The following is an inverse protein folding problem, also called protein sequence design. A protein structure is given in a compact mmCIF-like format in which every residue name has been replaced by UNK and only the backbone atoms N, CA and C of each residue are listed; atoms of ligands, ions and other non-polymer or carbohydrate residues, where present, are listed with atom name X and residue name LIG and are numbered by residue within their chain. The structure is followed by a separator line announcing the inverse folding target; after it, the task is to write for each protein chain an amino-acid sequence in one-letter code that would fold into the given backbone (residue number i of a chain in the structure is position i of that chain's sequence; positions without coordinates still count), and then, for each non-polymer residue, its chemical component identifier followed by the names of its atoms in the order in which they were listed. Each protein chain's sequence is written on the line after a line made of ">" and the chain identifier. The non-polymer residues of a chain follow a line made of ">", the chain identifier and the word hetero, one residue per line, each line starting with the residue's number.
data_IF_471610497754
#
_entry.id   IF_471610497754
#
_cell.length_a   1.000
_cell.length_b   1.000
_cell.length_c   1.000
_cell.angle_alpha   90.00
_cell.angle_beta   90.00
_cell.angle_gamma   90.00
#
_symmetry.space_group_name_H-M   'P 1'
#
loop_
_entity.id
_entity.type
_entity.pdbx_description
1 polymer ?
#
# COMPACT_ATOMS: atom_id res chain seq x y z
N UNK A 1 -13.40 -6.45 0.59
CA UNK A 1 -13.26 -6.93 2.05
C UNK A 1 -13.52 -8.83 2.15
N UNK A 2 -13.49 -9.63 3.00
CA UNK A 2 -13.42 -11.03 3.02
C UNK A 2 -14.77 -10.89 3.96
N UNK A 3 -15.31 -11.83 4.00
CA UNK A 3 -16.58 -11.96 4.96
C UNK A 3 -16.57 -14.31 5.12
N UNK A 4 -17.79 -14.60 6.06
CA UNK A 4 -17.55 -15.80 6.16
C UNK A 4 -18.64 -16.23 5.33
N UNK A 5 -19.49 -17.78 5.51
CA UNK A 5 -20.70 -17.66 4.73
C UNK A 5 -21.60 -17.26 5.15
N UNK A 6 -21.82 -16.46 6.56
CA UNK A 6 -23.00 -15.77 7.30
C UNK A 6 -23.01 -14.18 6.98
N UNK A 7 -21.85 -13.66 6.44
CA UNK A 7 -21.65 -12.62 6.46
C UNK A 7 -21.23 -11.32 6.81
N UNK A 8 -20.60 -12.29 8.38
CA UNK A 8 -19.49 -11.17 8.67
C UNK A 8 -18.33 -11.16 8.24
N UNK A 9 -17.99 -10.08 8.75
CA UNK A 9 -16.42 -9.61 8.05
C UNK A 9 -15.36 -9.64 8.69
N UNK A 10 -14.76 -10.91 8.61
CA UNK A 10 -13.46 -11.14 9.00
C UNK A 10 -12.02 -10.21 8.24
N UNK A 11 -11.77 -9.75 7.14
CA UNK A 11 -11.10 -8.86 7.38
C UNK A 11 -11.46 -7.79 6.00
N UNK A 12 -10.44 -6.61 6.04
CA UNK A 12 -10.76 -5.25 5.34
C UNK A 12 -9.27 -4.93 4.30
N UNK A 13 -9.21 -4.65 3.27
CA UNK A 13 -8.18 -3.81 3.10
C UNK A 13 -8.38 -2.53 2.34
N UNK A 14 -7.73 -1.79 2.84
CA UNK A 14 -8.46 -0.05 1.88
C UNK A 14 -6.97 0.41 1.54
N UNK A 15 -7.58 0.45 -0.06
CA UNK A 15 -6.41 0.98 -1.21
C UNK A 15 -6.74 1.94 -1.93
N UNK A 16 -6.21 3.64 -1.49
CA UNK A 16 -6.78 4.59 -2.08
C UNK A 16 -5.73 5.62 -2.65
N UNK A 17 -5.26 6.69 -3.68
CA UNK A 17 -4.31 7.79 -3.88
C UNK A 17 -3.87 8.29 -3.00
N UNK A 18 -2.98 8.22 -2.82
CA UNK A 18 -1.94 9.24 -1.71
C UNK A 18 -2.51 10.45 -1.80
N UNK A 19 -3.75 10.85 -0.94
CA UNK A 19 -3.91 12.68 -1.68
C UNK A 19 -2.96 13.26 -1.10
N UNK A 20 -2.06 13.67 -0.42
CA UNK A 20 -1.35 14.66 0.84
C UNK A 20 -0.38 14.75 -0.64
N UNK A 21 0.51 13.93 -0.90
CA UNK A 21 1.19 13.51 -1.52
C UNK A 21 1.03 14.12 -2.74
N UNK A 22 -0.28 13.54 -3.08
CA UNK A 22 -0.47 14.36 -4.78
C UNK A 22 -0.90 15.85 -5.17
N UNK A 23 -2.12 15.93 -3.73
CA UNK A 23 -2.04 17.63 -3.67
C UNK A 23 -0.79 18.41 -3.41
N UNK A 24 0.76 17.90 -3.13
CA UNK A 24 2.03 18.30 -2.68
C UNK A 24 2.35 18.53 -4.40
N UNK A 25 2.44 17.14 -5.31
CA UNK A 25 3.06 17.75 -6.54
C UNK A 25 2.23 18.01 -7.37
N UNK A 26 0.96 18.53 -7.32
CA UNK A 26 -0.12 19.50 -7.96
C UNK A 26 0.50 20.74 -7.54
N UNK A 27 0.71 21.32 -6.81
CA UNK A 27 1.67 22.26 -6.05
C UNK A 27 2.68 23.18 -7.32
N UNK A 28 3.23 21.85 -7.68
CA UNK A 28 4.45 22.37 -8.05
C UNK A 28 4.26 22.48 -10.19
N UNK A 29 3.32 20.76 -9.95
CA UNK A 29 3.17 20.57 -11.36
C UNK A 29 1.84 19.58 -11.18
N UNK A 30 0.59 20.29 -11.90
CA UNK A 30 -0.67 20.39 -12.04
C UNK A 30 -1.23 18.96 -12.66
N UNK A 31 -0.22 18.84 -14.26
CA UNK A 31 -0.55 17.64 -14.59
C UNK A 31 0.01 16.23 -14.22
N UNK A 32 1.23 16.26 -13.67
CA UNK A 32 1.83 15.29 -13.52
C UNK A 32 1.38 14.84 -12.12
N UNK A 33 0.63 15.97 -10.99
CA UNK A 33 -0.32 15.35 -9.94
C UNK A 33 -1.59 14.36 -10.30
N UNK A 34 -1.84 15.39 -11.34
CA UNK A 34 -3.48 14.28 -11.70
C UNK A 34 -2.85 13.04 -12.62
N UNK A 35 -1.84 13.27 -13.36
CA UNK A 35 -1.37 11.98 -13.81
C UNK A 35 -0.74 11.27 -13.09
N UNK A 36 -0.41 11.30 -12.16
CA UNK A 36 -0.42 10.22 -10.96
C UNK A 36 -1.23 9.92 -9.90
N UNK A 37 -2.29 10.42 -9.91
CA UNK A 37 -3.32 9.80 -9.33
C UNK A 37 -3.94 8.09 -10.40
N UNK A 38 -3.50 8.20 -11.27
CA UNK A 38 -4.13 7.20 -12.29
C UNK A 38 -2.96 5.92 -12.10
N UNK A 39 -1.67 5.82 -11.55
CA UNK A 39 -0.50 4.96 -11.72
C UNK A 39 -0.26 4.81 -10.43
N UNK A 40 -0.05 5.51 -9.28
CA UNK A 40 -0.40 4.98 -7.95
C UNK A 40 -1.19 4.66 -7.17
N UNK A 41 -1.18 3.89 -5.89
CA UNK A 41 -1.52 3.40 -5.21
C UNK A 41 -1.32 3.36 -3.46
N UNK A 42 -1.87 4.00 -3.01
CA UNK A 42 -1.42 3.47 -0.86
C UNK A 42 -2.36 2.32 -0.27
N UNK A 43 -2.03 1.31 -0.09
CA UNK A 43 -2.07 0.07 0.98
C UNK A 43 -2.31 0.94 1.93
N UNK A 44 -3.68 1.81 2.24
CA UNK A 44 -3.44 2.67 3.33
C UNK A 44 -4.30 2.15 5.01
N UNK A 45 -4.76 0.86 4.47
CA UNK A 45 -5.11 -0.38 5.45
C UNK A 45 -5.10 -1.77 5.49
N UNK A 46 -5.13 -2.39 6.68
CA UNK A 46 -5.11 -3.82 6.18
C UNK A 46 -5.63 -4.22 7.24
N UNK A 47 -6.26 -4.77 7.72
CA UNK A 47 -7.56 -5.71 9.52
C UNK A 47 -7.96 -7.07 8.99
N UNK A 48 -7.35 -7.76 9.79
CA UNK A 48 -8.24 -9.28 10.07
C UNK A 48 -8.15 -9.41 11.52
N UNK A 49 -9.33 -9.73 11.59
CA UNK A 49 -10.59 -10.34 13.00
C UNK A 49 -8.97 -11.33 13.69
N UNK A 50 -8.93 -11.01 14.95
CA UNK A 50 -7.81 -11.79 15.66
C UNK A 50 -7.87 -12.72 15.87
N UNK A 51 -9.55 -13.70 15.90
CA UNK A 51 -9.74 -14.77 16.07
C UNK A 51 -9.77 -15.82 14.72
N UNK A 52 -9.27 -14.72 13.66
CA UNK A 52 -9.27 -15.63 12.19
C UNK A 52 -7.48 -15.20 11.31
N UNK A 53 -6.71 -14.61 12.40
CA UNK A 53 -5.28 -14.24 12.09
C UNK A 53 -4.41 -15.64 11.76
N UNK A 54 -3.53 -15.86 11.15
CA UNK A 54 -2.90 -16.88 10.79
C UNK A 54 -3.69 -17.86 9.45
N UNK A 55 -4.42 -17.51 9.15
CA UNK A 55 -5.19 -18.39 8.47
C UNK A 55 -5.33 -17.86 6.61
N UNK A 56 -4.15 -17.13 6.35
CA UNK A 56 -3.55 -16.37 5.33
C UNK A 56 -5.23 -15.29 5.02
N UNK A 57 -6.22 -14.94 5.37
CA UNK A 57 -7.08 -13.68 4.99
C UNK A 57 -6.35 -12.58 4.32
N UNK A 58 -5.65 -11.78 5.66
CA UNK A 58 -4.58 -10.95 5.12
C UNK A 58 -3.85 -10.85 3.79
N UNK A 59 -3.04 -11.60 3.39
CA UNK A 59 -2.60 -11.99 2.57
C UNK A 59 -3.56 -12.28 1.09
N UNK A 60 -5.01 -12.93 1.34
CA UNK A 60 -5.58 -12.99 0.32
C UNK A 60 -5.75 -11.74 -0.06
N UNK A 61 -6.57 -10.79 0.59
CA UNK A 61 -6.51 -9.83 0.41
C UNK A 61 -5.78 -8.97 0.08
N UNK A 62 -4.74 -8.55 0.23
CA UNK A 62 -3.26 -8.14 -0.12
C UNK A 62 -3.41 -8.72 -1.57
N UNK A 63 -3.08 -10.09 -2.18
CA UNK A 63 -3.09 -10.28 -3.24
C UNK A 63 -4.36 -9.97 -4.38
N UNK A 64 -5.55 -10.06 -4.12
CA UNK A 64 -6.67 -9.60 -4.85
C UNK A 64 -6.30 -8.02 -4.93
N UNK A 65 -6.10 -7.33 -3.84
CA UNK A 65 -5.56 -6.03 -4.12
C UNK A 65 -4.58 -5.40 -5.32
N UNK A 66 -3.67 -6.28 -5.10
CA UNK A 66 -2.17 -5.78 -6.09
C UNK A 66 -3.04 -6.39 -7.65
N UNK A 67 -3.72 -7.62 -7.50
CA UNK A 67 -4.42 -8.29 -9.12
C UNK A 67 -5.15 -6.95 -9.97
N UNK A 68 -6.20 -6.69 -8.98
CA UNK A 68 -6.62 -5.47 -9.27
C UNK A 68 -6.39 -4.18 -9.50
N UNK A 69 -5.41 -3.51 -8.71
CA UNK A 69 -4.71 -2.20 -9.26
C UNK A 69 -3.72 -2.83 -10.43
N UNK A 70 -3.44 -3.94 -10.37
CA UNK A 70 -2.20 -4.41 -11.74
C UNK A 70 -3.18 -4.52 -13.23
N UNK A 71 -4.18 -4.57 -13.12
CA UNK A 71 -4.93 -5.28 -14.36
C UNK A 71 -5.70 -3.62 -14.90
N UNK A 72 -5.81 -2.69 -13.41
CA UNK A 72 -6.67 -1.24 -13.66
C UNK A 72 -5.42 -0.24 -14.04
N UNK A 73 -3.82 -0.59 -14.54
CA UNK A 73 -3.20 -0.13 -15.07
C UNK A 73 -1.86 0.82 -14.43
N UNK A 74 -2.27 0.50 -12.67
CA UNK A 74 -1.92 1.10 -11.67
C UNK A 74 0.00 0.25 -12.27
N UNK A 75 0.67 1.12 -11.61
CA UNK A 75 2.64 1.10 -11.55
C UNK A 75 2.98 0.55 -10.62
N UNK A 76 2.69 1.26 -9.47
CA UNK A 76 3.20 1.43 -7.86
C UNK A 76 1.66 0.88 -7.06
N UNK A 77 2.31 -0.21 -6.04
CA UNK A 77 1.07 -0.24 -4.95
C UNK A 77 2.47 0.27 -3.93
N UNK A 78 2.05 0.82 -2.74
CA UNK A 78 2.87 0.97 -1.33
C UNK A 78 2.25 1.21 -0.19
N UNK A 79 2.78 1.30 0.57
CA UNK A 79 1.85 1.83 2.29
C UNK A 79 3.21 1.68 3.21
N UNK A 80 2.80 2.05 4.37
CA UNK A 80 3.80 1.79 5.47
C UNK A 80 2.78 0.83 7.13
N UNK A 81 4.05 0.94 7.95
CA UNK A 81 3.58 0.12 9.06
C UNK A 81 4.65 0.55 9.93
N UNK A 82 4.06 0.34 11.67
CA UNK A 82 5.07 1.11 12.88
C UNK A 82 5.88 -0.12 12.58
N UNK A 83 7.01 0.09 12.96
CA UNK A 83 8.31 -0.88 13.17
C UNK A 83 8.12 -1.71 14.16
N UNK A 84 7.48 -0.93 15.16
CA UNK A 84 6.69 -2.36 16.77
C UNK A 84 5.98 -3.39 16.09
N UNK A 85 5.44 -3.36 14.85
CA UNK A 85 4.38 -4.51 14.39
C UNK A 85 5.18 -5.33 13.79
N UNK A 86 6.48 -5.52 13.81
CA UNK A 86 7.40 -6.41 13.12
C UNK A 86 6.08 -7.00 11.71
N UNK A 87 5.95 -6.43 10.68
CA UNK A 87 5.15 -6.73 9.49
C UNK A 87 5.95 -7.43 8.42
N UNK A 88 6.96 -6.82 8.33
CA UNK A 88 8.35 -7.01 7.10
C UNK A 88 8.05 -8.26 7.27
N UNK A 89 8.51 -9.61 7.34
CA UNK A 89 8.26 -10.89 7.16
C UNK A 89 6.52 -11.06 6.33
N UNK A 90 6.06 -10.85 6.90
CA UNK A 90 4.56 -10.69 5.95
C UNK A 90 4.43 -10.15 4.75
N UNK A 91 4.73 -8.41 4.78
CA UNK A 91 4.92 -7.46 3.45
C UNK A 91 5.94 -8.58 2.12
N UNK A 92 6.96 -8.77 2.60
CA UNK A 92 8.01 -9.76 1.62
C UNK A 92 7.53 -10.85 1.16
N UNK A 93 6.72 -11.85 2.29
CA UNK A 93 5.90 -12.84 1.55
C UNK A 93 4.98 -12.50 0.13
N UNK A 94 4.78 -11.59 0.33
CA UNK A 94 3.82 -10.91 -0.70
C UNK A 94 4.44 -10.40 -1.50
N UNK A 95 5.71 -10.07 -1.79
CA UNK A 95 6.63 -9.82 -2.62
C UNK A 95 7.02 -8.06 -3.14
N UNK A 96 6.32 -7.56 -1.84
CA UNK A 96 6.95 -6.09 -1.55
C UNK A 96 8.31 -6.27 -0.85
N UNK A 97 9.07 -5.11 -1.58
CA UNK A 97 10.32 -4.78 -0.86
C UNK A 97 9.61 -3.82 0.16
N UNK A 98 10.41 -3.80 1.67
CA UNK A 98 10.77 -3.58 3.03
C UNK A 98 11.55 -2.64 3.14
N UNK A 99 11.44 -1.10 3.34
CA UNK A 99 12.63 -0.75 3.74
C UNK A 99 13.16 -0.35 4.69
N UNK A 100 14.32 0.41 5.23
CA UNK A 100 14.75 0.52 6.54
C UNK A 100 13.63 1.29 7.22
N UNK A 101 14.20 1.35 8.48
CA UNK A 101 13.52 2.64 9.27
C UNK A 101 13.42 3.75 8.86
N UNK A 102 12.97 4.31 8.54
CA UNK A 102 12.99 6.06 8.41
C UNK A 102 13.38 6.33 6.83
N UNK A 103 13.43 5.29 6.21
CA UNK A 103 13.96 5.21 4.88
C UNK A 103 12.74 5.37 3.93
N UNK A 104 13.17 7.32 3.21
CA UNK A 104 12.12 7.59 2.44
C UNK A 104 11.75 7.06 1.09
N UNK A 105 10.35 6.66 0.69
CA UNK A 105 10.24 5.82 -0.43
C UNK A 105 10.57 7.01 -1.38
N UNK A 106 11.71 6.42 -2.48
CA UNK A 106 12.81 7.52 -3.32
C UNK A 106 11.48 7.18 -4.42
N UNK A 107 12.23 8.20 -5.60
CA UNK A 107 11.32 8.07 -6.68
C UNK A 107 11.39 6.80 -7.31
N UNK A 108 9.84 6.23 -7.40
CA UNK A 108 9.65 4.70 -8.11
C UNK A 108 8.92 5.51 -9.70
N UNK A 109 9.15 4.50 -10.16
CA UNK A 109 8.58 5.30 -11.60
C UNK A 109 7.51 5.97 -11.36
N UNK A 110 7.60 6.99 -12.17
CA UNK A 110 6.15 8.11 -11.48
C UNK A 110 6.29 9.13 -10.71
N UNK A 111 7.30 9.48 -9.51
CA UNK A 111 7.22 9.94 -8.08
C UNK A 111 7.87 11.14 -9.08
N UNK A 112 8.02 12.46 -9.01
CA UNK A 112 9.02 13.19 -8.74
C UNK A 112 9.51 13.48 -7.71
N UNK A 113 9.27 13.64 -6.76
CA UNK A 113 9.67 13.36 -5.12
C UNK A 113 9.65 12.15 -4.25
N UNK A 114 10.30 12.34 -3.39
CA UNK A 114 10.67 10.81 -2.22
C UNK A 114 8.94 11.58 -1.30
N UNK A 115 8.93 9.93 -0.68
CA UNK A 115 7.21 10.29 0.14
C UNK A 115 8.14 10.02 1.98
N UNK A 116 8.12 11.05 2.58
CA UNK A 116 9.10 10.80 3.75
C UNK A 116 7.78 10.29 5.13
N UNK A 117 8.27 9.34 5.87
CA UNK A 117 7.70 8.50 6.88
C UNK A 117 8.05 9.31 8.20
N UNK A 118 7.29 9.86 9.37
CA UNK A 118 7.23 10.42 10.20
C UNK A 118 7.83 10.43 11.53
N UNK A 119 8.74 9.05 11.35
CA UNK A 119 10.07 8.38 11.80
C UNK A 119 9.82 7.30 12.49
N UNK A 120 8.80 6.86 12.99
CA UNK A 120 8.71 5.42 13.70
C UNK A 120 7.73 4.52 12.80
N UNK A 121 7.58 4.63 11.37
CA UNK A 121 7.50 3.71 10.33
C UNK A 121 8.39 3.27 9.24
N UNK A 122 8.38 1.70 8.97
CA UNK A 122 8.55 1.52 7.90
C UNK A 122 7.86 1.51 6.46
N UNK A 123 8.40 2.12 5.46
CA UNK A 123 7.71 2.11 3.93
C UNK A 123 7.65 0.84 3.08
N UNK A 124 7.14 0.19 2.42
CA UNK A 124 7.05 -1.22 1.68
C UNK A 124 6.54 -0.47 0.34
N UNK A 125 6.94 -1.30 -0.80
CA UNK A 125 6.64 -0.78 -2.20
C UNK A 125 6.91 -2.11 -3.33
N UNK A 126 5.52 -2.23 -3.82
CA UNK A 126 5.65 -2.96 -4.88
C UNK A 126 5.27 -2.28 -6.33
N UNK A 127 6.06 -2.91 -7.52
CA UNK A 127 5.95 -2.57 -8.55
C UNK A 127 5.02 -3.23 -9.73
N UNK A 128 3.70 -3.01 -10.05
CA UNK A 128 2.78 -3.80 -10.28
C UNK A 128 3.10 -3.78 -12.11
N UNK A 129 3.36 -4.95 -12.68
CA UNK A 129 3.56 -5.16 -14.17
C UNK A 129 3.56 -6.24 -14.17
#
# INVERSE_FOLDING_TARGET
>A
MATDRTGQVLGCALMIPPGRFLAQVRRVNEVQGLALMLVITKLKGLAVDPAHRGRGIGAALVKRGVQLYEQSGFHVMYGQFTAERNLEPFYRRQRFTVLDLGEPLQPLLALPASIVSEGEERFFHRMLG
#
